data_IF_054540534846
#
_entry.id   IF_054540534846
#
_cell.length_a   1.000
_cell.length_b   1.000
_cell.length_c   1.000
_cell.angle_alpha   90.00
_cell.angle_beta   90.00
_cell.angle_gamma   90.00
#
_symmetry.space_group_name_H-M   'P 1'
#
loop_
_entity.id
_entity.type
_entity.pdbx_description
1 polymer ?
#
# COMPACT_ATOMS: atom_id res chain seq x y z
N UNK A 1 -16.01 -8.09 15.85
CA UNK A 1 -15.56 -8.54 15.28
C UNK A 1 -14.30 -7.95 14.77
N UNK A 2 -13.39 -8.75 14.39
CA UNK A 2 -11.55 -7.91 13.78
C UNK A 2 -12.58 -8.62 12.47
N UNK A 3 -12.05 -7.81 11.13
CA UNK A 3 -12.15 -7.67 10.09
C UNK A 3 -10.94 -8.56 9.35
N UNK A 4 -11.43 -9.43 8.05
CA UNK A 4 -10.25 -10.44 7.53
C UNK A 4 -8.79 -9.80 7.85
N UNK A 5 -8.58 -8.54 7.19
CA UNK A 5 -7.08 -8.26 7.61
C UNK A 5 -6.71 -7.82 8.07
N UNK A 6 -7.39 -7.32 9.50
CA UNK A 6 -6.91 -7.25 11.01
C UNK A 6 -6.38 -8.18 11.52
N UNK A 7 -7.41 -9.42 11.24
CA UNK A 7 -6.93 -10.74 12.03
C UNK A 7 -5.56 -11.42 11.38
N UNK A 8 -5.30 -11.21 9.95
CA UNK A 8 -4.59 -11.46 8.92
C UNK A 8 -2.76 -10.77 9.11
N UNK A 9 -3.20 -9.50 9.02
CA UNK A 9 -1.76 -8.95 9.35
C UNK A 9 -1.62 -8.80 11.00
N UNK A 10 -2.06 -9.03 11.28
CA UNK A 10 -2.15 -9.35 13.12
C UNK A 10 -1.29 -10.49 14.32
N UNK A 11 -1.81 -11.19 12.86
CA UNK A 11 -1.09 -12.92 13.24
C UNK A 11 0.14 -13.17 12.06
N UNK A 12 0.39 -12.95 11.25
CA UNK A 12 1.34 -12.87 10.12
C UNK A 12 3.01 -12.35 10.07
N UNK A 13 3.23 -11.64 11.27
CA UNK A 13 4.18 -10.84 11.42
C UNK A 13 5.86 -11.55 10.65
N UNK A 14 5.46 -12.63 11.54
CA UNK A 14 7.19 -13.64 11.51
C UNK A 14 6.92 -13.82 10.01
N UNK A 15 6.28 -14.43 9.47
CA UNK A 15 5.70 -14.95 8.15
C UNK A 15 5.65 -14.51 7.25
N UNK A 16 5.86 -12.96 7.24
CA UNK A 16 5.45 -12.01 6.06
C UNK A 16 6.83 -11.80 5.13
N UNK A 17 8.19 -12.05 5.83
CA UNK A 17 8.86 -11.06 5.26
C UNK A 17 9.42 -12.56 4.24
N UNK A 18 8.86 -13.94 4.07
CA UNK A 18 8.62 -15.07 3.54
C UNK A 18 8.26 -14.67 2.06
N UNK A 19 6.99 -14.04 2.11
CA UNK A 19 6.18 -13.46 0.34
C UNK A 19 6.46 -13.31 -0.42
N UNK A 20 6.63 -13.58 -1.54
CA UNK A 20 6.89 -13.52 -2.66
C UNK A 20 7.21 -11.99 -3.13
N UNK A 21 6.28 -10.82 -2.84
CA UNK A 21 5.75 -9.67 -3.14
C UNK A 21 7.04 -8.81 -2.14
N UNK A 22 7.72 -9.69 -1.24
CA UNK A 22 8.39 -8.97 -0.11
C UNK A 22 9.99 -8.67 -1.38
N UNK A 23 10.38 -9.89 -1.94
CA UNK A 23 11.42 -9.42 -2.79
C UNK A 23 11.95 -8.43 -4.15
N UNK A 24 10.58 -7.80 -4.36
CA UNK A 24 10.61 -6.61 -4.92
C UNK A 24 11.10 -5.45 -4.25
N UNK A 25 11.37 -5.12 -3.05
CA UNK A 25 11.25 -3.80 -2.20
C UNK A 25 12.50 -3.00 -2.92
N UNK A 26 14.00 -3.62 -3.19
CA UNK A 26 14.87 -3.21 -3.73
C UNK A 26 14.25 -1.91 -5.09
N UNK A 27 13.73 -2.64 -6.01
CA UNK A 27 13.59 -1.76 -7.44
C UNK A 27 12.42 -1.33 -7.45
N UNK A 28 11.36 -1.63 -6.47
CA UNK A 28 10.45 -0.28 -6.05
C UNK A 28 11.13 0.95 -5.33
N UNK A 29 11.90 0.74 -4.33
CA UNK A 29 12.51 1.99 -3.83
C UNK A 29 13.37 3.11 -4.94
N UNK A 30 14.37 2.12 -5.90
CA UNK A 30 14.80 2.56 -6.56
C UNK A 30 14.09 3.87 -7.59
N UNK A 31 12.35 3.26 -7.86
CA UNK A 31 11.29 4.03 -8.46
C UNK A 31 10.82 4.87 -7.34
N UNK A 32 10.55 4.58 -6.11
CA UNK A 32 10.68 5.60 -5.55
C UNK A 32 11.40 7.18 -5.15
N UNK A 33 13.32 6.91 -5.43
CA UNK A 33 14.32 7.52 -5.14
C UNK A 33 14.03 8.40 -6.63
N UNK A 34 13.50 7.41 -7.64
CA UNK A 34 13.50 8.46 -8.78
C UNK A 34 12.39 9.50 -8.92
N UNK A 35 11.62 8.98 -8.75
CA UNK A 35 9.77 10.20 -8.23
C UNK A 35 10.28 11.20 -7.29
N UNK A 36 10.70 10.77 -6.43
CA UNK A 36 11.70 12.26 -5.34
C UNK A 36 13.05 13.34 -5.92
N UNK A 37 13.22 12.65 -7.53
CA UNK A 37 14.16 13.28 -7.89
C UNK A 37 15.74 13.25 -7.22
N UNK A 38 15.46 12.12 -6.16
CA UNK A 38 16.60 11.66 -4.91
C UNK A 38 17.06 12.66 -4.07
N UNK A 39 16.22 13.26 -3.82
CA UNK A 39 16.05 14.77 -2.92
C UNK A 39 16.35 13.94 -1.56
N UNK A 40 17.39 13.54 -0.76
CA UNK A 40 17.05 13.33 0.37
C UNK A 40 16.70 14.01 1.81
N UNK A 41 16.37 15.20 1.44
CA UNK A 41 16.07 15.78 2.42
C UNK A 41 14.56 16.07 2.44
N UNK A 42 13.87 15.20 1.69
CA UNK A 42 12.35 14.83 1.85
C UNK A 42 11.98 14.00 2.38
N UNK A 43 10.54 14.48 3.37
CA UNK A 43 9.70 13.58 3.95
C UNK A 43 9.06 12.55 3.73
N UNK A 44 9.07 11.34 4.24
CA UNK A 44 8.58 10.19 2.94
C UNK A 44 7.31 9.48 4.50
N UNK A 45 6.04 9.47 3.93
CA UNK A 45 5.02 8.77 4.90
C UNK A 45 4.80 7.54 4.47
N UNK A 46 5.15 6.37 4.87
CA UNK A 46 5.18 5.01 4.27
C UNK A 46 3.17 4.35 4.91
N UNK A 47 2.37 4.29 4.14
CA UNK A 47 0.97 3.70 4.60
C UNK A 47 0.73 2.45 4.80
N UNK A 48 0.51 1.80 5.45
CA UNK A 48 0.17 0.54 5.76
C UNK A 48 1.39 -0.27 5.66
N UNK A 49 2.78 0.10 6.50
CA UNK A 49 4.38 -0.06 6.39
C UNK A 49 4.44 -1.33 6.98
N UNK A 50 3.72 -2.23 7.49
CA UNK A 50 3.79 -3.93 7.74
C UNK A 50 4.95 -3.91 8.49
N UNK A 51 5.53 -4.74 8.22
CA UNK A 51 7.06 -4.84 9.04
C UNK A 51 8.02 -4.06 8.69
N UNK A 52 8.28 -2.92 7.83
CA UNK A 52 8.63 -1.53 7.37
C UNK A 52 9.86 -2.07 6.55
N UNK A 53 9.37 -2.93 5.46
CA UNK A 53 10.66 -3.06 4.35
C UNK A 53 10.52 -1.70 3.23
N UNK A 54 9.87 -1.17 2.97
CA UNK A 54 10.00 0.32 2.50
C UNK A 54 10.58 1.31 2.71
N UNK A 55 10.13 1.54 3.95
CA UNK A 55 10.68 2.62 5.25
C UNK A 55 12.08 2.10 5.59
N UNK A 56 12.26 0.87 5.98
CA UNK A 56 13.70 0.86 6.07
C UNK A 56 15.02 0.69 4.73
N UNK A 57 14.27 0.29 4.17
CA UNK A 57 15.31 0.79 2.89
C UNK A 57 15.64 2.02 2.24
N UNK A 58 14.09 2.62 2.31
CA UNK A 58 14.06 4.26 2.10
C UNK A 58 15.10 5.28 3.48
N UNK A 59 15.38 4.58 4.52
CA UNK A 59 15.82 5.60 5.58
C UNK A 59 17.10 5.00 5.43
N UNK A 60 17.94 3.34 5.20
CA UNK A 60 18.82 3.15 5.07
C UNK A 60 19.97 3.71 3.73
N UNK A 61 19.19 4.23 2.81
CA UNK A 61 19.56 5.59 1.91
C UNK A 61 19.52 6.93 2.16
N UNK A 62 19.18 6.99 3.41
CA UNK A 62 19.11 8.36 4.11
C UNK A 62 17.77 9.45 3.91
N UNK A 63 16.62 8.94 3.85
CA UNK A 63 15.98 9.55 3.58
C UNK A 63 15.07 9.60 5.10
N UNK A 64 14.33 10.94 5.35
CA UNK A 64 13.49 10.81 6.90
C UNK A 64 12.29 9.83 6.97
N UNK A 65 12.11 8.51 6.87
CA UNK A 65 10.59 7.98 6.91
C UNK A 65 9.85 7.63 8.10
N UNK A 66 8.40 8.42 8.00
CA UNK A 66 7.36 8.00 8.77
C UNK A 66 6.89 6.58 8.40
N UNK A 67 6.68 5.38 9.17
CA UNK A 67 5.30 4.63 9.13
C UNK A 67 4.38 4.55 9.62
N UNK A 68 3.19 4.38 9.12
CA UNK A 68 2.22 3.92 10.08
C UNK A 68 1.31 2.52 9.73
N UNK A 69 1.10 1.88 10.28
CA UNK A 69 0.29 0.48 10.19
C UNK A 69 -0.45 0.50 11.30
N UNK A 70 -1.91 -0.17 11.15
CA UNK A 70 -2.72 -0.67 11.88
C UNK A 70 -2.89 -1.95 12.75
N UNK A 71 -1.24 -2.93 12.30
CA UNK A 71 -1.07 -3.88 13.22
C UNK A 71 -0.05 -3.60 14.21
N UNK A 72 -0.33 -3.72 14.97
CA UNK A 72 1.14 -3.94 16.48
C UNK A 72 1.95 -4.58 16.16
N UNK A 73 1.48 -6.18 15.75
CA UNK A 73 2.37 -7.07 15.66
C UNK A 73 3.72 -6.87 14.64
N UNK A 74 3.18 -6.21 13.62
CA UNK A 74 3.85 -5.93 12.04
C UNK A 74 4.84 -4.69 12.72
N UNK A 75 4.30 -3.58 13.68
CA UNK A 75 4.98 -2.66 13.84
C UNK A 75 6.20 -2.76 14.93
N UNK A 76 5.58 -4.07 15.60
CA UNK A 76 6.86 -4.40 16.27
C UNK A 76 7.90 -5.23 15.72
N UNK A 77 7.91 -5.64 15.03
CA UNK A 77 8.70 -6.30 14.15
C UNK A 77 9.70 -5.09 13.02
N UNK A 78 8.98 -4.22 12.60
CA UNK A 78 9.15 -2.95 12.03
C UNK A 78 10.50 -2.42 12.46
N UNK A 79 9.94 -1.99 14.02
CA UNK A 79 11.10 -1.45 15.20
C UNK A 79 12.27 -2.97 15.38
N UNK A 80 11.84 -3.90 15.41
CA UNK A 80 12.89 -4.31 15.60
C UNK A 80 13.87 -4.96 14.26
N UNK A 81 13.21 -4.67 13.00
CA UNK A 81 14.21 -4.36 12.20
C UNK A 81 14.81 -3.39 11.55
N UNK A 82 14.37 -1.87 12.02
CA UNK A 82 15.13 -0.84 11.90
C UNK A 82 16.17 -0.81 12.89
N UNK A 83 16.21 -1.17 14.38
CA UNK A 83 17.00 -0.99 15.20
C UNK A 83 18.36 -2.01 14.74
N UNK A 84 17.91 -3.03 14.48
CA UNK A 84 19.20 -3.96 14.08
C UNK A 84 19.70 -3.75 12.96
N UNK A 85 19.59 -2.70 12.10
CA UNK A 85 20.09 -1.44 11.03
C UNK A 85 20.47 -0.64 11.76
N UNK A 86 20.69 0.38 12.76
CA UNK A 86 20.65 1.35 13.41
C UNK A 86 20.00 2.58 12.81
N UNK A 87 18.77 2.41 12.30
CA UNK A 87 18.09 3.49 11.30
C UNK A 87 16.62 4.11 12.38
N UNK A 88 17.07 5.25 12.83
CA UNK A 88 15.79 6.21 13.21
C UNK A 88 14.83 6.41 12.28
N UNK A 89 13.63 5.29 12.71
CA UNK A 89 12.42 5.85 11.87
C UNK A 89 11.42 5.62 12.76
N UNK A 90 10.49 6.21 12.93
CA UNK A 90 9.21 6.68 13.47
C UNK A 90 8.21 6.00 13.09
N UNK A 91 7.80 5.24 13.67
CA UNK A 91 6.42 4.09 13.65
C UNK A 91 5.61 4.08 14.70
N UNK A 92 4.75 4.46 13.59
CA UNK A 92 2.92 4.77 14.76
C UNK A 92 1.87 3.49 14.19
N UNK A 93 1.52 3.10 15.55
CA UNK A 93 0.38 2.55 15.35
C UNK A 93 -1.15 3.66 14.84
N UNK A 94 -1.50 3.37 13.72
CA UNK A 94 -2.65 4.45 13.25
C UNK A 94 -3.29 3.92 11.98
N UNK A 95 -4.67 3.95 12.06
CA UNK A 95 -5.66 3.52 11.01
C UNK A 95 -5.66 4.16 9.78
N UNK A 96 -5.63 3.73 8.67
CA UNK A 96 -5.14 4.70 7.41
C UNK A 96 -6.56 5.22 7.27
N UNK A 97 -7.55 4.83 7.90
CA UNK A 97 -8.97 5.62 7.63
C UNK A 97 -8.84 7.09 8.72
N UNK A 98 -8.37 7.20 9.32
CA UNK A 98 -8.56 8.21 10.28
C UNK A 98 -6.95 8.49 10.97
N UNK A 99 -5.84 8.89 10.32
CA UNK A 99 -4.89 9.55 10.87
C UNK A 99 -4.73 11.33 9.99
N UNK A 100 -3.93 11.80 10.96
CA UNK A 100 -4.24 13.41 11.11
C UNK A 100 -2.32 13.43 11.06
N UNK A 101 -2.42 14.16 9.91
CA UNK A 101 -1.16 14.75 9.40
C UNK A 101 -0.96 15.69 8.01
N UNK A 102 -1.08 16.91 8.79
CA UNK A 102 -1.00 18.47 7.81
C UNK A 102 -0.32 18.58 6.93
N UNK A 103 -0.23 18.09 5.78
CA UNK A 103 0.58 18.55 4.66
C UNK A 103 2.22 18.73 5.19
N UNK A 104 2.38 17.43 5.96
CA UNK A 104 3.66 17.36 6.54
C UNK A 104 5.01 16.21 5.57
N UNK A 105 4.36 15.70 4.42
CA UNK A 105 5.05 14.70 3.81
C UNK A 105 5.25 15.76 2.42
N UNK A 106 6.53 15.05 1.60
CA UNK A 106 6.93 15.37 0.53
C UNK A 106 6.25 14.29 -0.28
N UNK A 107 6.36 12.91 0.37
CA UNK A 107 5.58 11.68 -0.51
C UNK A 107 5.20 11.04 0.59
N UNK A 108 4.32 10.50 -0.01
CA UNK A 108 3.21 9.31 0.49
C UNK A 108 3.39 7.93 -0.32
N UNK A 109 3.73 6.80 0.27
CA UNK A 109 3.44 5.15 -0.40
C UNK A 109 2.27 4.75 0.37
N UNK A 110 2.10 3.56 -0.52
CA UNK A 110 1.27 2.32 0.33
C UNK A 110 0.91 1.64 -1.07
N UNK A 111 1.71 0.38 -0.64
CA UNK A 111 1.86 -0.34 -1.47
C UNK A 111 1.75 -2.17 -0.82
N UNK A 112 1.40 -2.59 -2.67
CA UNK A 112 1.00 -3.76 -2.11
C UNK A 112 -0.15 -4.28 -1.40
N UNK A 113 -1.25 -3.47 -1.28
CA UNK A 113 -2.40 -3.12 -0.81
C UNK A 113 -2.19 -3.16 0.69
N UNK A 114 -1.37 -1.66 1.22
CA UNK A 114 -1.04 -1.50 2.32
C UNK A 114 -1.80 -1.02 3.39
N UNK A 115 -3.08 -0.42 2.44
CA UNK A 115 -4.33 -0.41 3.28
C UNK A 115 -5.52 -0.52 2.40
N UNK A 116 -5.21 0.26 1.08
CA UNK A 116 -6.29 0.59 0.08
C UNK A 116 -5.76 -0.34 -1.11
N UNK A 117 -6.99 -1.42 -1.71
CA UNK A 117 -8.28 -1.36 -1.74
C UNK A 117 -9.01 -2.15 -0.58
N UNK A 118 -9.04 -2.48 0.74
CA UNK A 118 -9.27 -3.79 1.39
C UNK A 118 -10.30 -3.58 2.27
N UNK A 119 -10.99 -2.28 2.84
CA UNK A 119 -12.00 -1.73 3.50
C UNK A 119 -13.07 -2.47 2.57
N UNK A 120 -14.47 -2.28 3.62
CA UNK A 120 -15.65 -2.92 3.63
C UNK A 120 -16.48 -2.35 2.88
N UNK A 121 -16.21 -1.04 2.62
CA UNK A 121 -16.61 0.05 1.56
C UNK A 121 -15.87 0.97 1.11
N UNK A 122 -16.44 1.43 -0.61
CA UNK A 122 -15.85 2.28 -1.13
C UNK A 122 -15.66 3.45 -0.56
N UNK A 123 -16.84 4.06 0.53
CA UNK A 123 -16.56 4.81 1.03
C UNK A 123 -15.31 5.33 2.21
N UNK A 124 -14.75 3.96 2.90
CA UNK A 124 -13.42 3.70 3.61
C UNK A 124 -12.37 3.83 3.20
N UNK A 125 -12.55 3.53 1.43
CA UNK A 125 -11.37 3.04 0.76
C UNK A 125 -10.87 4.96 0.57
N UNK A 126 -12.00 5.28 0.34
CA UNK A 126 -11.99 6.95 -0.28
C UNK A 126 -11.31 7.83 0.80
N UNK A 127 -11.73 7.56 2.03
CA UNK A 127 -11.25 7.97 3.29
C UNK A 127 -9.65 7.73 2.92
N UNK A 128 -9.09 6.60 2.97
CA UNK A 128 -7.51 6.17 3.02
C UNK A 128 -7.06 6.98 2.26
N UNK A 129 -7.46 7.55 0.87
CA UNK A 129 -6.89 8.33 -0.48
C UNK A 129 -6.98 9.88 0.11
N UNK A 130 -8.41 10.41 0.77
CA UNK A 130 -8.56 11.48 1.45
C UNK A 130 -7.58 11.95 2.25
N UNK A 131 -6.92 11.05 3.30
CA UNK A 131 -5.95 11.48 4.50
C UNK A 131 -4.71 11.59 4.04
N UNK A 132 -4.31 10.26 3.41
CA UNK A 132 -3.03 10.66 2.14
C UNK A 132 -3.00 11.58 1.39
N UNK A 133 -3.69 12.51 0.49
CA UNK A 133 -3.71 13.46 0.23
C UNK A 133 -3.50 14.97 1.20
N UNK A 134 -3.93 14.75 2.46
CA UNK A 134 -4.55 15.84 3.73
C UNK A 134 -2.94 15.53 3.87
N UNK A 135 -2.49 14.22 4.09
CA UNK A 135 -0.47 14.30 4.66
C UNK A 135 0.20 15.05 3.90
N UNK A 136 0.32 15.32 2.88
CA UNK A 136 0.96 15.45 1.51
C UNK A 136 1.07 17.39 1.96
N UNK A 137 2.20 17.78 1.40
CA UNK A 137 2.56 19.50 1.33
C UNK A 137 2.13 19.47 -0.18
N UNK A 138 1.27 20.89 -0.83
CA UNK A 138 1.52 21.41 -1.60
C UNK A 138 1.75 21.14 -2.91
N UNK A 139 2.70 20.27 -3.02
CA UNK A 139 3.59 19.86 -3.91
C UNK A 139 3.98 18.10 -4.10
N UNK A 140 3.45 17.65 -3.20
CA UNK A 140 3.65 16.54 -2.43
C UNK A 140 3.12 15.33 -3.72
N UNK A 141 3.60 13.74 -3.88
CA UNK A 141 3.01 13.06 -4.56
C UNK A 141 2.89 11.70 -3.45
N UNK A 142 1.99 11.39 -4.17
CA UNK A 142 1.48 10.14 -3.34
C UNK A 142 1.51 8.66 -4.26
N UNK A 143 1.78 7.71 -4.04
CA UNK A 143 2.96 6.26 -5.27
C UNK A 143 1.95 5.33 -4.25
N UNK A 144 1.19 4.63 -4.93
CA UNK A 144 0.32 3.32 -4.60
C UNK A 144 0.20 2.87 -5.64
N UNK A 145 0.16 1.27 -4.68
CA UNK A 145 -0.40 -0.09 -6.01
C UNK A 145 -2.07 -0.37 -5.56
N UNK A 146 -2.51 -0.76 -6.38
CA UNK A 146 -4.16 -1.61 -6.53
C UNK A 146 -4.42 -2.69 -7.45
N UNK A 147 -5.63 -3.46 -6.73
CA UNK A 147 -6.04 -3.85 -7.65
C UNK A 147 -6.67 -3.46 -9.03
N UNK A 148 -6.01 -4.38 -10.04
CA UNK A 148 -7.08 -3.56 -11.28
C UNK A 148 -7.78 -4.40 -11.80
N UNK A 149 -8.90 -3.72 -11.93
CA UNK A 149 -10.21 -4.49 -12.32
C UNK A 149 -10.63 -5.03 -13.31
N UNK A 150 -9.90 -4.65 -14.73
CA UNK A 150 -9.84 -5.35 -15.87
C UNK A 150 -8.78 -6.65 -15.40
N UNK A 151 -8.03 -7.21 -14.99
CA UNK A 151 -7.64 -8.47 -15.00
C UNK A 151 -8.55 -9.51 -14.66
N UNK A 152 -9.51 -9.08 -13.30
CA UNK A 152 -10.87 -10.41 -13.02
C UNK A 152 -11.46 -10.53 -14.08
N UNK A 153 -11.83 -9.83 -15.24
CA UNK A 153 -12.20 -9.88 -16.58
C UNK A 153 -12.06 -10.68 -17.67
N UNK A 154 -10.85 -11.06 -17.27
CA UNK A 154 -9.99 -11.52 -18.72
C UNK A 154 -9.58 -12.83 -17.68
N UNK A 155 -9.40 -13.45 -16.81
CA UNK A 155 -8.84 -14.28 -16.26
C UNK A 155 -10.14 -15.07 -15.36
N UNK A 156 -10.42 -15.63 -14.87
CA UNK A 156 -11.47 -16.77 -14.26
C UNK A 156 -10.97 -16.62 -12.76
N UNK A 157 -12.30 -15.54 -12.70
CA UNK A 157 -12.13 -14.89 -11.06
C UNK A 157 -13.74 -16.04 -10.55
N UNK A 158 -13.99 -17.31 -9.72
CA UNK A 158 -15.19 -17.78 -9.74
C UNK A 158 -16.13 -17.13 -8.70
N UNK A 159 -15.54 -16.21 -7.70
CA UNK A 159 -15.86 -15.72 -6.73
C UNK A 159 -16.20 -13.69 -6.98
N UNK A 160 -16.02 -13.33 -8.40
CA UNK A 160 -15.92 -12.38 -8.62
C UNK A 160 -17.25 -11.65 -8.52
N UNK A 161 -17.66 -10.19 -7.84
CA UNK A 161 -18.86 -9.86 -7.88
C UNK A 161 -18.70 -8.59 -9.20
N UNK A 162 -18.79 -8.94 -10.47
CA UNK A 162 -18.75 -7.76 -11.64
C UNK A 162 -19.77 -6.88 -11.15
N UNK A 163 -20.88 -6.23 -10.06
CA UNK A 163 -21.91 -5.47 -10.18
C UNK A 163 -20.96 -4.35 -9.27
N UNK A 164 -20.19 -4.80 -7.91
CA UNK A 164 -19.83 -4.34 -7.23
C UNK A 164 -18.12 -4.22 -7.20
N UNK A 165 -17.67 -5.14 -8.59
CA UNK A 165 -15.86 -5.15 -8.53
C UNK A 165 -15.36 -5.48 -7.36
N UNK A 166 -15.88 -6.70 -6.25
CA UNK A 166 -15.23 -7.17 -5.44
C UNK A 166 -14.92 -8.71 -5.22
N UNK A 167 -13.72 -9.41 -4.71
CA UNK A 167 -13.55 -10.61 -4.82
C UNK A 167 -13.84 -11.06 -3.87
N UNK A 168 -14.76 -11.43 -3.65
CA UNK A 168 -15.10 -12.45 -1.91
C UNK A 168 -14.48 -13.82 -1.63
N UNK A 169 -13.52 -14.18 -1.37
CA UNK A 169 -12.83 -15.21 -1.33
C UNK A 169 -12.68 -15.96 0.21
N UNK A 170 -12.13 -17.02 -0.07
CA UNK A 170 -11.60 -17.77 1.66
C UNK A 170 -10.09 -18.08 1.65
N UNK A 171 -9.65 -17.20 2.32
CA UNK A 171 -7.92 -17.58 2.57
C UNK A 171 -8.07 -18.64 3.80
N UNK A 172 -7.16 -19.51 3.50
CA UNK A 172 -6.64 -20.33 5.09
C UNK A 172 -4.97 -20.34 5.00
N UNK A 173 -5.00 -19.77 6.34
CA UNK A 173 -3.19 -18.88 6.97
C UNK A 173 -3.34 -19.91 8.14
N UNK A 174 -1.68 -19.90 8.30
CA UNK A 174 -1.40 -20.46 9.71
C UNK A 174 -1.09 -19.27 10.26
N UNK A 175 -1.25 -19.02 11.55
CA UNK A 175 -1.09 -17.99 12.33
C UNK A 175 0.43 -18.35 12.77
N UNK A 176 1.33 -17.19 13.60
CA UNK A 176 2.55 -17.19 14.33
C UNK A 176 2.60 -18.24 15.26
N UNK A 177 1.34 -18.57 16.06
CA UNK A 177 1.32 -19.99 17.21
C UNK A 177 1.19 -20.84 16.32
N UNK A 178 1.30 -21.21 14.83
CA UNK A 178 1.19 -22.51 14.63
C UNK A 178 -0.42 -22.70 13.99
N UNK A 179 -1.81 -21.94 14.66
CA UNK A 179 -2.94 -22.24 14.46
C UNK A 179 -3.68 -21.97 12.77
N UNK A 180 -3.98 -23.51 12.78
CA UNK A 180 -5.06 -22.76 11.32
C UNK A 180 -5.85 -22.10 11.27
N UNK A 181 -6.34 -21.06 10.04
CA UNK A 181 -7.05 -20.24 10.44
C UNK A 181 -7.91 -19.45 8.95
N UNK A 182 -9.01 -19.55 8.88
CA UNK A 182 -9.69 -19.23 7.44
C UNK A 182 -10.49 -17.88 7.35
N UNK A 183 -9.97 -17.35 6.75
CA UNK A 183 -10.59 -15.76 6.79
C UNK A 183 -11.31 -15.51 5.48
N UNK A 184 -11.96 -14.80 5.84
CA UNK A 184 -13.49 -14.23 4.21
C UNK A 184 -12.99 -13.26 3.87
N UNK A 185 -12.17 -12.98 3.21
CA UNK A 185 -11.12 -12.05 2.59
C UNK A 185 -12.21 -11.06 1.08
N UNK A 186 -12.19 -9.69 1.28
CA UNK A 186 -13.36 -8.87 0.66
C UNK A 186 -12.11 -8.13 0.32
N UNK A 187 -12.31 -7.79 -1.08
CA UNK A 187 -11.03 -7.08 -2.09
C UNK A 187 -11.63 -6.08 -3.07
N UNK A 188 -11.15 -5.07 -2.73
CA UNK A 188 -11.94 -4.01 -4.33
C UNK A 188 -10.73 -4.26 -5.59
N UNK A 189 -11.32 -4.61 -6.36
CA UNK A 189 -11.17 -3.99 -7.64
C UNK A 189 -10.91 -3.03 -8.03
N UNK A 190 -10.58 -1.30 -8.48
CA UNK A 190 -10.79 -0.80 -9.29
C UNK A 190 -10.24 -0.99 -10.68
N UNK A 191 -11.35 -0.19 -11.82
CA UNK A 191 -11.05 0.37 -13.22
C UNK A 191 -10.05 1.79 -13.10
N UNK A 192 -8.98 1.73 -14.03
CA UNK A 192 -8.03 3.24 -14.43
C UNK A 192 -9.41 4.28 -14.27
N UNK A 193 -10.56 4.86 -14.50
CA UNK A 193 -11.13 5.83 -14.70
C UNK A 193 -11.87 5.97 -13.23
N UNK A 194 -11.99 5.21 -12.56
CA UNK A 194 -12.49 5.15 -11.26
C UNK A 194 -11.42 5.48 -10.15
N UNK A 195 -10.48 4.83 -10.26
CA UNK A 195 -9.17 5.74 -10.05
C UNK A 195 -8.67 6.99 -10.03
N UNK A 196 -8.77 7.40 -11.23
CA UNK A 196 -8.61 9.20 -12.01
C UNK A 196 -9.33 9.93 -11.61
N UNK A 197 -10.84 9.22 -11.05
CA UNK A 197 -11.66 10.33 -10.81
C UNK A 197 -12.02 10.71 -9.29
N UNK A 198 -11.63 9.24 -8.13
CA UNK A 198 -11.60 9.54 -6.78
C UNK A 198 -10.35 10.50 -6.52
N UNK A 199 -9.36 10.21 -7.41
CA UNK A 199 -8.30 10.80 -7.18
C UNK A 199 -8.10 12.22 -7.47
N UNK A 200 -8.66 12.81 -8.67
CA UNK A 200 -8.84 14.10 -9.20
C UNK A 200 -9.90 14.99 -8.31
N UNK A 201 -11.32 14.05 -7.70
CA UNK A 201 -12.23 14.71 -7.07
C UNK A 201 -11.43 15.26 -5.38
N UNK A 202 -10.80 14.45 -4.87
CA UNK A 202 -10.03 14.83 -3.37
C UNK A 202 -9.47 15.95 -4.12
N UNK A 203 -8.89 15.91 -5.34
CA UNK A 203 -7.93 17.33 -5.23
C UNK A 203 -6.45 17.18 -5.94
N UNK A 204 -5.92 15.74 -6.11
CA UNK A 204 -4.92 15.81 -7.06
C UNK A 204 -4.91 16.16 -8.53
N UNK A 205 -3.64 16.86 -8.89
CA UNK A 205 -3.89 17.81 -10.05
C UNK A 205 -3.64 16.51 -11.59
N UNK A 206 -2.46 15.89 -11.20
CA UNK A 206 -2.00 14.96 -12.07
C UNK A 206 -1.96 13.30 -11.40
N UNK A 207 -2.69 12.96 -12.63
CA UNK A 207 -3.02 10.97 -11.98
C UNK A 207 -2.32 10.31 -13.37
N UNK A 208 -0.94 9.37 -13.10
CA UNK A 208 -0.78 8.87 -13.81
C UNK A 208 -0.32 7.42 -13.21
N UNK A 209 -1.48 6.47 -14.02
CA UNK A 209 -1.67 4.81 -13.90
C UNK A 209 -1.05 3.96 -15.15
N UNK A 210 0.18 3.19 -14.70
CA UNK A 210 0.90 2.18 -15.17
C UNK A 210 0.87 0.69 -14.76
N UNK A 211 0.96 0.43 -15.59
CA UNK A 211 1.44 -1.67 -15.30
C UNK A 211 2.20 -1.55 -14.26
N UNK A 212 1.79 -2.81 -13.18
CA UNK A 212 2.25 -2.88 -12.05
C UNK A 212 3.49 -4.40 -11.83
N UNK A 213 5.02 -4.06 -11.82
CA UNK A 213 5.52 -5.51 -11.74
C UNK A 213 6.34 -5.58 -11.07
N UNK A 214 5.93 -6.39 -10.16
CA UNK A 214 6.99 -6.78 -8.76
C UNK A 214 8.45 -6.84 -8.61
N UNK A 215 9.14 -5.44 -8.02
CA UNK A 215 9.96 -5.26 -7.95
C UNK A 215 10.95 -4.33 -9.53
N UNK A 216 9.97 -4.22 -10.08
CA UNK A 216 10.27 -3.31 -11.65
C UNK A 216 9.24 -1.78 -11.97
N UNK A 217 8.79 -1.40 -10.93
CA UNK A 217 8.31 -0.19 -11.24
C UNK A 217 8.38 1.00 -12.24
N UNK A 218 7.74 1.36 -13.12
CA UNK A 218 7.91 2.35 -14.37
C UNK A 218 6.68 2.82 -14.47
N UNK A 219 7.00 4.18 -15.08
CA UNK A 219 6.02 5.05 -15.20
C UNK A 219 6.02 4.66 -17.07
N UNK A 220 6.77 3.53 -17.79
CA UNK A 220 6.67 3.52 -19.28
C UNK A 220 6.09 2.13 -19.38
N UNK A 221 5.84 1.28 -18.05
CA UNK A 221 5.16 0.12 -18.44
C UNK A 221 3.44 0.35 -18.79
N UNK A 222 2.83 -0.28 -19.65
CA UNK A 222 1.88 0.38 -19.80
C UNK A 222 0.55 -0.94 -19.52
N UNK A 223 -0.30 -0.60 -18.81
CA UNK A 223 -1.49 -1.10 -18.02
C UNK A 223 -2.06 -1.84 -19.21
N UNK A 224 -1.89 -2.90 -18.62
CA UNK A 224 -2.94 -4.27 -19.43
C UNK A 224 -4.06 -4.81 -18.26
N UNK A 225 -4.68 -6.03 -18.86
CA UNK A 225 -5.46 -6.67 -18.09
C UNK A 225 -4.70 -7.80 -17.80
N UNK A 226 -3.40 -8.23 -18.41
CA UNK A 226 -3.01 -9.09 -17.16
C UNK A 226 -2.06 -8.68 -16.49
N UNK A 227 -2.26 -7.49 -16.50
CA UNK A 227 -1.59 -7.04 -14.65
C UNK A 227 -2.37 -7.05 -13.77
N UNK A 228 -2.04 -7.67 -12.73
CA UNK A 228 -2.82 -8.10 -11.57
C UNK A 228 -2.98 -6.70 -10.92
N UNK A 229 -2.13 -5.78 -10.93
CA UNK A 229 -2.04 -4.49 -9.98
C UNK A 229 -1.65 -3.38 -11.00
N UNK A 230 -2.20 -1.88 -10.37
CA UNK A 230 -1.78 -1.14 -11.29
C UNK A 230 -1.16 -0.01 -10.63
N UNK A 231 0.13 0.65 -11.06
CA UNK A 231 0.83 1.52 -10.16
C UNK A 231 0.27 2.71 -10.36
N UNK A 232 -0.15 3.78 -9.61
CA UNK A 232 -0.70 4.86 -9.49
C UNK A 232 0.22 6.03 -8.42
N UNK A 233 0.80 6.81 -9.78
CA UNK A 233 1.33 7.91 -8.99
C UNK A 233 0.35 9.03 -9.25
N UNK A 234 -0.06 9.74 -8.03
CA UNK A 234 -0.58 11.56 -7.92
C UNK A 234 0.40 12.32 -7.51
N UNK A 235 0.19 13.28 -8.32
CA UNK A 235 0.50 15.15 -7.65
C UNK A 235 -0.48 15.78 -7.70
N UNK A 236 0.13 16.01 -5.95
CA UNK A 236 -0.79 17.34 -5.76
C UNK A 236 -0.58 18.54 -5.54
#
# INVERSE_FOLDING_TARGET
>A
MKQWYEELFENSADNYENEEFTKGTIGEVDFFEKEAGYDKSLKILDIGCGTGRHAIELASRGYRVTGIDLSESQLEKARKNATSRNLDISFFRKDARDFNFNGEFDLAIMICEGAFPLMETDEMNFHILQNAFNSLNDRGKLIFTTLNGLFPLFHSFATFDHLTFRNITTYEMTDDSGNKKVLNCNERYYVPSEITWLLSSIGFKKVTICGCQLGAFSRDEALTSENFEMLVVAEK
#
